data_IF_767593449375
#
_entry.id   IF_767593449375
#
_cell.length_a   1.000
_cell.length_b   1.000
_cell.length_c   1.000
_cell.angle_alpha   90.00
_cell.angle_beta   90.00
_cell.angle_gamma   90.00
#
_symmetry.space_group_name_H-M   'P 1'
#
loop_
_entity.id
_entity.type
_entity.pdbx_description
1 polymer ?
#
# COMPACT_ATOMS: atom_id res chain seq x y z
N UNK A 1 -13.71 22.52 48.92
CA UNK A 1 -13.94 21.58 47.65
C UNK A 1 -13.01 22.06 46.87
N UNK A 2 -11.85 21.69 46.15
CA UNK A 2 -11.48 22.13 44.80
C UNK A 2 -11.96 21.67 43.27
N UNK A 3 -12.39 22.73 42.45
CA UNK A 3 -12.83 22.10 41.38
C UNK A 3 -11.77 21.98 40.69
N UNK A 4 -11.10 20.43 40.73
CA UNK A 4 -10.44 19.95 39.52
C UNK A 4 -10.46 20.52 38.30
N UNK A 5 -9.99 21.39 37.38
CA UNK A 5 -10.28 22.00 36.10
C UNK A 5 -9.38 20.41 35.28
N UNK A 6 -10.45 20.32 34.50
CA UNK A 6 -10.41 19.37 33.54
C UNK A 6 -9.52 19.92 32.15
N UNK A 7 -8.06 19.71 31.79
CA UNK A 7 -7.85 20.43 30.83
C UNK A 7 -8.29 20.45 29.87
N UNK A 8 -8.07 21.28 29.19
CA UNK A 8 -8.79 21.58 27.69
C UNK A 8 -8.61 21.05 26.78
N UNK A 9 -7.51 20.03 26.59
CA UNK A 9 -6.97 18.99 25.81
C UNK A 9 -8.27 18.01 25.85
N UNK A 10 -8.73 17.52 27.09
CA UNK A 10 -9.54 16.20 27.45
C UNK A 10 -11.16 16.81 26.74
N UNK A 11 -11.04 18.03 26.19
CA UNK A 11 -12.89 18.35 25.66
C UNK A 11 -12.27 18.36 23.67
N UNK A 12 -11.28 17.55 23.01
CA UNK A 12 -11.58 17.31 22.06
C UNK A 12 -12.71 16.49 21.48
N UNK A 13 -13.16 16.90 20.72
CA UNK A 13 -14.17 15.73 20.26
C UNK A 13 -13.55 15.11 19.15
N UNK A 14 -14.34 14.41 19.18
CA UNK A 14 -13.92 13.06 18.81
C UNK A 14 -13.11 12.79 17.01
N UNK A 15 -13.35 13.51 16.31
CA UNK A 15 -12.91 14.09 15.22
C UNK A 15 -11.56 14.88 14.89
N UNK A 16 -11.42 15.31 16.33
CA UNK A 16 -10.24 16.37 16.14
C UNK A 16 -9.17 15.36 17.09
N UNK A 17 -9.60 14.42 17.83
CA UNK A 17 -8.79 13.58 18.38
C UNK A 17 -8.28 12.19 17.27
N UNK A 18 -8.96 11.55 16.14
CA UNK A 18 -8.87 10.68 15.13
C UNK A 18 -7.92 11.52 14.13
N UNK A 19 -7.90 13.31 13.94
CA UNK A 19 -6.93 13.77 13.09
C UNK A 19 -5.59 13.69 13.92
N UNK A 20 -5.37 13.82 15.36
CA UNK A 20 -4.32 14.17 16.13
C UNK A 20 -3.50 12.54 15.92
N UNK A 21 -4.46 10.80 15.95
CA UNK A 21 -3.95 10.42 15.83
C UNK A 21 -3.46 9.57 14.61
N UNK A 22 -3.98 10.14 13.46
CA UNK A 22 -4.01 9.87 12.11
C UNK A 22 -2.42 10.49 11.82
N UNK A 23 -2.58 12.29 11.84
CA UNK A 23 -0.99 12.71 12.13
C UNK A 23 -0.01 12.16 12.74
N UNK A 24 -0.22 11.69 14.42
CA UNK A 24 0.51 10.93 15.05
C UNK A 24 1.34 10.18 13.44
N UNK A 25 0.43 9.07 13.74
CA UNK A 25 1.02 7.61 12.61
C UNK A 25 1.55 8.33 11.41
N UNK A 26 1.36 9.41 10.69
CA UNK A 26 1.91 8.83 9.78
C UNK A 26 3.06 10.15 9.84
N UNK A 27 3.41 10.59 10.96
CA UNK A 27 4.87 11.27 11.44
C UNK A 27 5.65 9.96 12.19
N UNK A 28 4.87 8.81 12.54
CA UNK A 28 6.02 8.26 13.10
C UNK A 28 6.46 7.20 12.16
N UNK A 29 5.71 6.69 11.25
CA UNK A 29 5.58 5.92 10.22
C UNK A 29 7.17 6.41 8.94
N UNK A 30 6.97 8.23 9.48
CA UNK A 30 7.74 8.59 8.31
C UNK A 30 9.14 8.79 8.51
N UNK A 31 9.17 8.63 10.15
CA UNK A 31 10.67 8.75 10.99
C UNK A 31 11.14 7.44 10.71
N UNK A 32 10.20 5.98 10.73
CA UNK A 32 10.52 4.77 10.53
C UNK A 32 10.84 4.30 9.25
N UNK A 33 11.09 4.69 7.94
CA UNK A 33 10.72 4.42 7.05
C UNK A 33 12.06 4.27 6.56
N UNK A 34 12.78 5.00 6.54
CA UNK A 34 14.49 4.66 6.66
C UNK A 34 14.77 3.66 7.48
N UNK A 35 14.94 3.62 8.86
CA UNK A 35 15.20 2.47 9.47
C UNK A 35 14.53 1.29 9.07
N UNK A 36 13.45 0.84 8.85
CA UNK A 36 12.74 -0.34 8.11
C UNK A 36 12.97 -0.76 7.34
N UNK A 37 13.14 0.81 6.13
CA UNK A 37 14.51 -0.03 4.98
C UNK A 37 15.63 -0.51 5.18
N UNK A 38 16.29 0.05 5.91
CA UNK A 38 17.67 -0.93 6.00
C UNK A 38 17.52 -2.33 6.88
N UNK A 39 16.60 -2.31 7.70
CA UNK A 39 16.55 -3.20 8.77
C UNK A 39 15.65 -4.48 7.68
N UNK A 40 14.96 -4.41 6.35
CA UNK A 40 14.51 -5.45 5.78
C UNK A 40 15.58 -5.52 4.43
N UNK A 41 16.03 -4.65 4.22
CA UNK A 41 17.64 -4.54 3.01
C UNK A 41 18.18 -5.41 3.56
N UNK A 42 19.22 -5.84 4.49
CA UNK A 42 20.02 -6.85 5.73
C UNK A 42 19.06 -7.94 5.79
N UNK A 43 17.82 -8.21 5.83
CA UNK A 43 16.88 -9.44 5.90
C UNK A 43 16.99 -9.54 4.60
N UNK A 44 16.61 -9.32 3.33
CA UNK A 44 16.60 -9.89 1.98
C UNK A 44 17.70 -10.08 2.06
N UNK A 45 18.95 -9.43 2.32
CA UNK A 45 20.08 -10.07 1.38
C UNK A 45 20.21 -11.50 2.44
N UNK A 46 19.84 -12.19 3.23
CA UNK A 46 20.07 -13.17 3.76
C UNK A 46 19.06 -14.21 3.23
N UNK A 47 17.91 -14.17 2.89
CA UNK A 47 16.58 -14.43 2.07
C UNK A 47 15.92 -14.11 1.20
N UNK A 48 17.15 -14.70 0.24
CA UNK A 48 17.09 -14.67 -1.55
C UNK A 48 16.05 -15.32 -2.07
N UNK A 49 15.17 -16.42 -1.78
CA UNK A 49 14.32 -17.44 -1.77
C UNK A 49 12.95 -16.83 -1.69
N UNK A 50 12.71 -16.45 -0.30
CA UNK A 50 11.40 -15.68 0.50
C UNK A 50 11.18 -14.24 -0.42
N UNK A 51 12.09 -13.40 -0.28
CA UNK A 51 12.02 -11.89 -1.22
C UNK A 51 11.48 -12.43 -2.88
N UNK A 52 11.85 -13.66 -3.48
CA UNK A 52 11.67 -13.91 -4.88
C UNK A 52 9.93 -14.12 -4.88
N UNK A 53 9.66 -15.36 -4.30
CA UNK A 53 8.86 -15.65 -3.82
C UNK A 53 7.59 -14.97 -3.43
N UNK A 54 7.81 -13.88 -2.50
CA UNK A 54 6.85 -12.49 -1.82
C UNK A 54 6.74 -11.60 -3.09
N UNK A 55 8.05 -11.65 -3.83
CA UNK A 55 8.13 -10.45 -5.28
C UNK A 55 6.70 -11.25 -6.10
N UNK A 56 6.96 -12.45 -6.74
CA UNK A 56 5.87 -12.74 -7.79
C UNK A 56 4.90 -13.37 -7.11
N UNK A 57 4.52 -12.97 -5.98
CA UNK A 57 3.02 -13.69 -4.98
C UNK A 57 2.77 -11.86 -5.55
N UNK A 58 3.22 -11.61 -5.14
CA UNK A 58 2.66 -9.60 -5.23
C UNK A 58 2.69 -9.15 -6.30
N UNK A 59 3.18 -10.02 -7.37
CA UNK A 59 3.40 -9.80 -8.72
C UNK A 59 1.60 -9.17 -9.90
N UNK A 60 1.45 -8.37 -10.15
CA UNK A 60 0.36 -8.02 -10.63
C UNK A 60 -0.04 -9.04 -11.79
N UNK A 61 0.94 -9.28 -12.70
CA UNK A 61 0.49 -10.27 -14.13
C UNK A 61 0.04 -11.58 -13.20
N UNK A 62 1.27 -12.16 -12.50
CA UNK A 62 1.08 -13.52 -11.80
C UNK A 62 -0.72 -13.73 -11.16
N UNK A 63 -0.89 -12.67 -10.70
CA UNK A 63 -2.15 -12.69 -9.48
C UNK A 63 -3.20 -12.51 -10.61
N UNK A 64 -3.44 -12.21 -11.42
CA UNK A 64 -3.92 -11.72 -12.97
C UNK A 64 -3.83 -12.99 -13.63
N UNK A 65 -3.19 -13.48 -13.86
CA UNK A 65 -3.11 -14.72 -14.72
C UNK A 65 -3.62 -16.12 -13.91
N UNK A 66 -3.51 -15.92 -12.86
CA UNK A 66 -3.97 -16.87 -11.79
C UNK A 66 -4.90 -16.80 -11.63
N UNK A 67 -5.81 -15.48 -11.59
CA UNK A 67 -7.42 -15.20 -10.70
C UNK A 67 -8.03 -15.95 -12.16
N UNK A 68 -7.94 -15.40 -13.41
CA UNK A 68 -8.01 -15.90 -14.79
C UNK A 68 -8.14 -17.08 -15.33
N UNK A 69 -7.04 -17.71 -14.57
CA UNK A 69 -6.82 -19.21 -14.76
C UNK A 69 -8.43 -19.90 -14.07
N UNK A 70 -8.04 -19.42 -12.86
CA UNK A 70 -9.19 -20.12 -11.82
C UNK A 70 -10.69 -20.22 -12.33
N UNK A 71 -11.05 -18.74 -12.97
CA UNK A 71 -12.14 -18.45 -13.07
C UNK A 71 -12.23 -19.22 -14.80
N UNK A 72 -11.36 -19.42 -15.49
CA UNK A 72 -11.43 -20.35 -16.86
C UNK A 72 -11.53 -22.31 -16.47
N UNK A 73 -11.01 -22.57 -15.11
CA UNK A 73 -11.02 -23.51 -14.73
C UNK A 73 -12.14 -23.97 -13.92
N UNK A 74 -12.95 -23.21 -13.13
CA UNK A 74 -14.15 -23.16 -12.66
C UNK A 74 -15.35 -23.49 -13.63
N UNK A 75 -15.15 -22.57 -14.54
CA UNK A 75 -16.19 -22.66 -15.94
C UNK A 75 -15.78 -24.08 -16.42
N UNK A 76 -14.62 -24.54 -16.80
CA UNK A 76 -14.43 -26.39 -16.78
C UNK A 76 -15.44 -27.28 -16.53
N UNK A 77 -15.08 -27.25 -14.94
CA UNK A 77 -15.60 -28.21 -14.12
C UNK A 77 -16.82 -27.73 -13.35
N UNK A 78 -17.88 -26.38 -14.25
CA UNK A 78 -18.89 -26.76 -13.53
C UNK A 78 -19.34 -26.37 -12.35
N UNK A 79 -18.11 -25.23 -11.90
CA UNK A 79 -18.16 -25.23 -10.13
C UNK A 79 -18.21 -23.48 -10.09
N UNK A 80 -19.57 -23.27 -9.53
CA UNK A 80 -20.28 -21.70 -10.02
C UNK A 80 -19.39 -20.97 -8.69
N UNK A 81 -19.46 -21.73 -7.11
CA UNK A 81 -18.47 -20.78 -6.23
C UNK A 81 -17.18 -20.20 -6.60
N UNK A 82 -16.32 -20.99 -7.31
CA UNK A 82 -15.06 -20.97 -8.19
C UNK A 82 -14.70 -19.91 -9.06
N UNK A 83 -15.88 -19.96 -9.51
CA UNK A 83 -16.26 -19.28 -10.62
C UNK A 83 -16.42 -18.01 -9.88
N UNK A 84 -17.32 -17.36 -9.13
CA UNK A 84 -17.64 -16.74 -8.43
C UNK A 84 -16.22 -16.10 -7.60
N UNK A 85 -15.83 -16.53 -6.95
CA UNK A 85 -14.30 -15.99 -6.02
C UNK A 85 -13.29 -15.47 -7.18
N UNK A 86 -13.24 -16.51 -7.91
CA UNK A 86 -12.25 -15.52 -8.97
C UNK A 86 -12.63 -14.16 -9.99
N UNK A 87 -14.16 -14.42 -10.15
CA UNK A 87 -14.65 -12.85 -10.72
C UNK A 87 -14.35 -11.74 -9.64
N UNK A 88 -14.86 -11.97 -8.29
CA UNK A 88 -14.89 -11.17 -7.17
C UNK A 88 -13.26 -10.64 -7.28
N UNK A 89 -12.25 -11.27 -7.22
CA UNK A 89 -10.88 -11.44 -7.13
C UNK A 89 -10.40 -10.60 -8.13
N UNK A 90 -10.71 -11.40 -9.47
CA UNK A 90 -9.82 -9.71 -10.65
C UNK A 90 -11.14 -8.89 -10.16
N UNK A 91 -12.11 -8.40 -9.97
CA UNK A 91 -12.81 -6.88 -9.68
C UNK A 91 -12.27 -6.23 -8.78
N UNK A 92 -11.36 -7.16 -7.81
CA UNK A 92 -11.00 -6.31 -6.45
C UNK A 92 -9.37 -5.74 -6.93
N UNK A 93 -8.82 -7.28 -8.02
CA UNK A 93 -7.97 -6.92 -8.38
C UNK A 93 -7.46 -5.50 -9.07
N UNK A 94 -8.69 -5.68 -9.84
CA UNK A 94 -8.78 -4.32 -10.74
C UNK A 94 -9.21 -3.11 -9.95
N UNK A 95 -9.65 -2.93 -9.13
CA UNK A 95 -10.03 -1.29 -8.27
C UNK A 95 -8.79 -1.04 -7.05
N UNK A 96 -8.35 -2.11 -7.00
CA UNK A 96 -7.18 -2.12 -6.12
C UNK A 96 -5.99 -1.14 -7.13
N UNK A 97 -5.66 -1.45 -8.21
CA UNK A 97 -5.02 -1.60 -9.14
C UNK A 97 -5.28 -0.21 -9.85
N UNK A 98 -6.18 0.60 -10.11
CA UNK A 98 -6.87 1.72 -10.02
C UNK A 98 -6.22 2.66 -8.77
N UNK A 99 -7.16 2.05 -8.08
CA UNK A 99 -6.47 3.35 -6.66
C UNK A 99 -5.05 3.38 -6.60
N UNK A 100 -4.65 2.18 -6.77
CA UNK A 100 -3.15 2.73 -6.44
C UNK A 100 -2.46 3.03 -7.36
N UNK A 101 -3.23 3.81 -8.53
CA UNK A 101 -2.33 4.34 -9.68
C UNK A 101 -2.73 5.84 -9.50
N UNK A 102 -3.84 6.04 -9.10
CA UNK A 102 -4.70 7.30 -8.90
C UNK A 102 -3.88 7.79 -7.67
N UNK A 103 -3.79 6.90 -6.27
CA UNK A 103 -3.04 7.10 -5.13
C UNK A 103 -1.42 7.70 -5.97
N UNK A 104 -0.76 7.04 -6.23
CA UNK A 104 0.54 6.91 -7.24
C UNK A 104 0.60 8.81 -7.76
N UNK A 105 -0.14 8.78 -8.41
CA UNK A 105 -0.72 10.32 -9.32
C UNK A 105 -0.76 11.66 -8.76
N UNK A 106 -1.45 11.46 -7.48
CA UNK A 106 -2.01 12.33 -6.15
C UNK A 106 -0.86 12.66 -5.47
N UNK A 107 -0.24 11.38 -5.05
CA UNK A 107 1.40 11.72 -4.08
C UNK A 107 2.27 12.01 -4.99
N UNK A 108 2.51 11.48 -5.73
CA UNK A 108 3.46 11.95 -6.53
C UNK A 108 5.09 11.58 -5.76
N UNK A 109 5.05 10.39 -5.04
CA UNK A 109 6.64 10.21 -4.51
C UNK A 109 7.14 9.41 -5.04
N UNK A 110 8.46 10.43 -5.15
CA UNK A 110 9.50 9.35 -5.87
C UNK A 110 10.25 8.36 -5.44
N UNK A 111 10.68 7.12 -6.08
CA UNK A 111 11.00 6.05 -5.38
C UNK A 111 12.70 6.40 -4.75
N UNK A 112 13.20 5.35 -3.67
CA UNK A 112 14.27 5.74 -2.85
C UNK A 112 15.72 5.74 -3.67
N UNK A 113 15.81 5.48 -4.74
CA UNK A 113 16.84 5.52 -5.46
C UNK A 113 17.08 6.98 -6.79
N UNK A 114 15.86 7.52 -6.84
CA UNK A 114 15.72 8.45 -7.12
C UNK A 114 16.64 10.05 -6.52
N UNK A 115 15.73 9.87 -5.12
CA UNK A 115 15.88 10.60 -4.04
C UNK A 115 17.41 11.05 -3.65
N UNK A 116 18.57 9.68 -4.14
CA UNK A 116 19.61 10.02 -3.53
C UNK A 116 20.08 10.68 -5.47
N UNK A 117 19.73 10.52 -6.14
CA UNK A 117 20.43 11.04 -7.62
C UNK A 117 19.55 12.91 -7.59
N UNK A 118 18.90 13.27 -6.24
CA UNK A 118 18.43 14.91 -5.79
C UNK A 118 17.18 15.12 -6.45
N UNK A 119 16.26 13.89 -7.32
CA UNK A 119 15.11 14.41 -7.71
C UNK A 119 13.88 14.28 -6.69
N UNK A 120 13.29 15.55 -6.44
CA UNK A 120 12.53 15.98 -5.50
C UNK A 120 11.66 16.24 -6.13
N UNK A 121 10.66 15.44 -6.30
CA UNK A 121 9.25 16.16 -6.85
C UNK A 121 7.86 15.29 -5.81
N UNK A 122 7.03 16.19 -5.50
CA UNK A 122 5.97 16.03 -4.81
C UNK A 122 4.66 16.93 -4.99
N UNK A 123 3.19 16.12 -5.35
CA UNK A 123 2.27 16.91 -6.30
C UNK A 123 2.08 16.02 -7.46
N UNK A 124 0.91 16.07 -7.75
CA UNK A 124 0.09 15.72 -9.27
C UNK A 124 0.88 15.73 -10.26
N UNK A 125 1.78 14.47 -10.70
CA UNK A 125 2.58 14.81 -12.05
C UNK A 125 1.85 13.23 -13.31
N UNK A 126 1.98 13.78 -14.38
CA UNK A 126 1.55 12.88 -15.21
C UNK A 126 3.20 12.44 -16.24
N UNK A 127 4.54 13.09 -15.38
CA UNK A 127 5.70 12.97 -16.03
C UNK A 127 6.10 11.62 -15.92
N UNK A 128 6.43 10.98 -17.44
CA UNK A 128 6.97 9.66 -17.52
C UNK A 128 8.27 9.74 -16.93
N UNK A 129 8.40 8.93 -15.67
CA UNK A 129 10.09 9.15 -15.28
C UNK A 129 10.13 9.19 -13.69
N UNK A 130 9.10 9.88 -13.25
CA UNK A 130 8.78 9.23 -11.64
C UNK A 130 7.68 8.00 -11.60
N UNK A 131 6.66 8.40 -12.50
CA UNK A 131 6.08 6.77 -12.30
C UNK A 131 6.77 5.88 -13.05
N UNK A 132 7.26 5.09 -12.87
CA UNK A 132 7.82 3.71 -13.62
C UNK A 132 8.89 2.67 -12.44
#
# INVERSE_FOLDING_TARGET
MGRFKVPAWMNLGLKARLLIYSTLVMVVLGLFDGPLFQAVRVFAASGVIGVRLGYWMGHGLVLAVLLAGLYLFGRQIDRPRLMAAARDGLMAFVLSGLAAQLLKHLVGRPRPRLWVQGVVHWGPSLKEGLDS
#
